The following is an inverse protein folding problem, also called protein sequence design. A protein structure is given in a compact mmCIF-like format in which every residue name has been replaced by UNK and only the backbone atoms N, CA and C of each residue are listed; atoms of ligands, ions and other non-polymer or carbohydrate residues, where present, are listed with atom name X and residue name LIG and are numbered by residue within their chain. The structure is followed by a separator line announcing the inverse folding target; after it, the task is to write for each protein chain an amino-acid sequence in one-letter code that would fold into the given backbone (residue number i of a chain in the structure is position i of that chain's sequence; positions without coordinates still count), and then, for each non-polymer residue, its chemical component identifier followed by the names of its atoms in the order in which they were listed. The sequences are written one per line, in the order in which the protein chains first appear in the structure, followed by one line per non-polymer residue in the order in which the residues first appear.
data_IF_919826329633
#
_entry.id   IF_919826329633
#
_cell.length_a   1.000
_cell.length_b   1.000
_cell.length_c   1.000
_cell.angle_alpha   90.00
_cell.angle_beta   90.00
_cell.angle_gamma   90.00
#
_symmetry.space_group_name_H-M   'P 1'
#
loop_
_entity.id
_entity.type
_entity.pdbx_description
1 polymer ?
#
# COMPACT_ATOMS: atom_id res chain seq x y z
N UNK A 1 11.94 30.47 -2.39
CA UNK A 1 11.70 28.90 -2.03
C UNK A 1 11.21 28.81 -0.15
N UNK A 2 10.82 27.70 -0.04
CA UNK A 2 10.61 27.67 1.10
C UNK A 2 11.46 26.30 1.29
N UNK A 3 12.40 26.65 2.78
CA UNK A 3 13.73 25.85 3.48
C UNK A 3 13.04 24.24 3.30
N UNK A 4 14.06 23.50 3.33
CA UNK A 4 13.50 21.78 3.85
C UNK A 4 13.15 21.80 5.52
N UNK A 5 13.57 22.60 6.08
CA UNK A 5 13.13 23.21 7.32
C UNK A 5 11.86 23.65 7.91
N UNK A 6 11.64 24.17 6.55
CA UNK A 6 10.01 24.99 6.74
C UNK A 6 8.95 23.88 5.89
N UNK A 7 9.49 23.12 5.32
CA UNK A 7 8.84 21.98 5.02
C UNK A 7 8.14 21.04 6.08
N UNK A 8 9.37 20.61 6.83
CA UNK A 8 9.53 19.69 7.76
C UNK A 8 8.16 19.95 8.51
N UNK A 9 8.79 21.00 8.90
CA UNK A 9 7.76 22.40 10.45
C UNK A 9 5.97 22.18 9.48
N UNK A 10 6.05 22.76 8.67
CA UNK A 10 4.25 22.50 8.14
C UNK A 10 3.85 21.03 7.95
N UNK A 11 4.58 19.90 7.62
CA UNK A 11 4.48 18.87 7.36
C UNK A 11 3.59 18.20 8.69
N UNK A 12 5.02 18.55 10.06
CA UNK A 12 4.28 17.78 11.27
C UNK A 12 3.02 18.95 11.81
N UNK A 13 3.16 20.15 11.33
CA UNK A 13 2.22 20.89 12.22
C UNK A 13 0.81 20.50 11.58
N UNK A 14 0.85 20.54 10.32
CA UNK A 14 -0.67 19.72 9.70
C UNK A 14 -1.03 18.05 9.94
N UNK A 15 0.25 17.65 10.43
CA UNK A 15 -0.41 16.08 10.60
C UNK A 15 -0.94 16.03 12.39
N UNK A 16 -0.11 17.11 13.57
CA UNK A 16 -0.60 17.37 14.50
C UNK A 16 -2.38 17.58 14.31
N UNK A 17 -2.66 18.74 13.64
CA UNK A 17 -3.58 19.42 13.02
C UNK A 17 -4.72 17.40 13.02
N UNK A 18 -4.49 17.27 11.93
CA UNK A 18 -5.08 16.25 11.31
C UNK A 18 -5.70 14.88 12.62
N UNK A 19 -4.67 14.82 13.27
CA UNK A 19 -4.48 13.53 14.56
C UNK A 19 -5.94 14.50 15.52
N UNK A 20 -5.61 15.92 15.97
CA UNK A 20 -6.74 16.76 17.07
C UNK A 20 -7.89 16.19 16.29
N UNK A 21 -8.20 16.95 14.80
CA UNK A 21 -9.53 16.73 14.39
C UNK A 21 -9.74 15.69 14.10
N UNK A 22 -9.40 14.38 14.12
CA UNK A 22 -9.50 13.21 14.17
C UNK A 22 -9.97 12.75 15.17
N UNK A 23 -9.59 12.75 16.72
CA UNK A 23 -9.78 12.81 18.10
C UNK A 23 -11.01 13.67 18.65
N UNK A 24 -11.30 15.09 17.99
CA UNK A 24 -12.48 15.63 18.51
C UNK A 24 -13.71 15.25 17.36
N UNK A 25 -13.36 14.69 16.71
CA UNK A 25 -14.52 14.14 15.94
C UNK A 25 -14.79 14.95 14.41
N UNK A 26 -13.77 15.65 14.21
CA UNK A 26 -14.64 16.81 13.37
C UNK A 26 -14.89 16.37 11.91
N UNK A 27 -15.80 16.89 11.06
CA UNK A 27 -16.14 16.02 9.94
C UNK A 27 -16.08 17.33 8.69
N UNK A 28 -15.91 18.73 9.15
CA UNK A 28 -15.03 19.50 8.05
C UNK A 28 -13.43 19.92 9.04
N UNK A 29 -13.17 19.54 8.27
CA UNK A 29 -11.48 19.86 8.72
C UNK A 29 -10.49 20.88 7.68
N UNK A 30 -10.04 21.65 8.98
CA UNK A 30 -8.55 22.69 8.38
C UNK A 30 -7.65 22.01 8.58
N UNK A 31 -7.23 21.06 8.49
CA UNK A 31 -6.12 20.48 8.10
C UNK A 31 -5.78 19.77 6.65
N UNK A 32 -5.11 19.41 6.06
CA UNK A 32 -4.64 18.89 4.69
C UNK A 32 -4.89 17.80 4.81
N UNK A 33 -4.87 16.03 3.62
CA UNK A 33 -4.36 14.99 3.44
C UNK A 33 -2.86 14.57 3.71
N UNK A 34 -2.49 14.19 4.40
CA UNK A 34 -1.16 14.16 4.40
C UNK A 34 -0.94 13.06 4.06
N UNK A 35 -1.56 11.84 3.02
CA UNK A 35 -1.00 10.90 2.66
C UNK A 35 -1.84 10.88 1.53
N UNK A 36 -1.21 10.16 -0.12
CA UNK A 36 -2.00 10.95 -1.14
C UNK A 36 -1.48 9.10 -1.97
N UNK A 37 -2.63 8.62 -2.37
CA UNK A 37 -2.61 7.20 -3.29
C UNK A 37 -2.69 7.89 -4.42
N UNK A 38 -1.80 7.86 -5.29
CA UNK A 38 -2.06 8.01 -6.94
C UNK A 38 -2.04 6.65 -7.90
N UNK A 39 -2.90 6.21 -8.52
CA UNK A 39 -3.23 5.14 -9.34
C UNK A 39 -3.49 5.84 -10.67
N UNK A 40 -2.06 6.24 -11.13
CA UNK A 40 -1.68 6.73 -12.60
C UNK A 40 -2.26 6.26 -13.75
N UNK A 41 -2.80 4.93 -14.02
CA UNK A 41 -2.81 4.24 -14.93
C UNK A 41 -3.24 2.86 -14.57
N UNK A 42 -3.99 2.01 -15.73
CA UNK A 42 -4.41 0.78 -15.57
C UNK A 42 -3.89 0.45 -16.98
N UNK A 43 -2.70 0.89 -17.57
CA UNK A 43 -2.07 0.37 -18.70
C UNK A 43 -0.84 -0.61 -17.83
N UNK A 44 -0.93 -1.68 -18.30
CA UNK A 44 0.49 -2.85 -18.06
C UNK A 44 1.06 -3.65 -18.91
N UNK A 45 2.73 -4.16 -18.95
CA UNK A 45 3.10 -4.53 -20.00
C UNK A 45 2.76 -6.08 -19.72
N UNK A 46 2.26 -6.94 -18.66
CA UNK A 46 1.95 -8.16 -18.13
C UNK A 46 0.60 -8.14 -17.99
N UNK A 47 0.08 -9.52 -18.07
CA UNK A 47 -1.64 -9.77 -17.46
C UNK A 47 -1.26 -10.93 -16.34
N UNK A 48 -1.04 -10.90 -15.58
CA UNK A 48 -1.25 -11.50 -14.31
C UNK A 48 -2.16 -12.21 -14.18
N UNK A 49 -2.06 -13.55 -13.62
CA UNK A 49 -3.33 -14.47 -13.82
C UNK A 49 -4.65 -13.72 -12.46
N UNK A 50 -4.11 -13.16 -11.69
CA UNK A 50 -4.65 -13.37 -10.15
C UNK A 50 -4.90 -11.78 -10.71
N UNK A 51 -4.59 -10.85 -11.46
CA UNK A 51 -4.85 -9.29 -11.52
C UNK A 51 -6.67 -8.97 -11.79
N UNK A 52 -7.13 -8.23 -10.59
CA UNK A 52 -8.41 -7.71 -10.99
C UNK A 52 -8.61 -6.67 -11.67
N UNK A 53 -7.65 -5.57 -12.28
CA UNK A 53 -7.60 -4.77 -12.71
C UNK A 53 -7.59 -4.70 -14.23
N UNK A 54 -8.69 -4.03 -14.82
CA UNK A 54 -8.88 -4.13 -16.13
C UNK A 54 -8.29 -3.51 -17.24
N UNK A 55 -7.39 -4.04 -18.21
CA UNK A 55 -6.29 -3.14 -18.70
C UNK A 55 -7.44 -2.23 -19.38
N UNK A 56 -7.51 -1.38 -19.26
CA UNK A 56 -8.77 -0.09 -19.71
C UNK A 56 -7.37 0.89 -20.33
N UNK A 57 -6.57 0.62 -20.86
CA UNK A 57 -5.78 1.74 -21.09
C UNK A 57 -6.08 2.83 -19.79
N UNK A 58 -6.83 3.52 -19.37
CA UNK A 58 -6.76 4.73 -18.61
C UNK A 58 -5.86 4.92 -17.98
N UNK A 59 -5.26 6.54 -18.32
CA UNK A 59 -4.21 7.35 -17.61
C UNK A 59 -4.95 8.55 -17.24
N UNK A 60 -4.44 8.89 -16.01
CA UNK A 60 -4.58 10.66 -15.44
C UNK A 60 -4.07 11.29 -16.04
N UNK A 61 -4.93 12.42 -17.00
CA UNK A 61 -3.65 13.03 -17.59
C UNK A 61 -3.05 14.19 -16.80
N UNK A 62 -1.81 14.60 -17.42
CA UNK A 62 -0.62 15.40 -16.76
C UNK A 62 -1.07 16.77 -16.11
N UNK A 63 -2.12 17.22 -16.53
CA UNK A 63 -2.39 18.72 -16.49
C UNK A 63 -3.31 18.47 -14.76
N UNK A 64 -3.85 17.22 -15.13
CA UNK A 64 -4.98 16.77 -13.35
C UNK A 64 -3.47 15.99 -12.41
N UNK A 65 -2.49 15.17 -12.59
CA UNK A 65 -1.58 14.82 -12.00
C UNK A 65 -0.79 16.12 -11.16
N UNK A 66 -0.47 16.93 -12.01
CA UNK A 66 -0.19 18.52 -11.75
C UNK A 66 -0.75 19.13 -10.18
N UNK A 67 -1.95 18.91 -10.37
CA UNK A 67 -2.87 19.74 -9.10
C UNK A 67 -2.72 18.92 -7.43
N UNK A 68 -1.19 18.28 -7.70
CA UNK A 68 -0.84 17.64 -6.20
C UNK A 68 0.17 18.42 -5.67
N UNK A 69 1.13 19.11 -6.61
CA UNK A 69 1.51 19.84 -6.08
C UNK A 69 1.25 20.83 -5.24
N UNK A 70 -0.17 21.47 -4.99
CA UNK A 70 -0.29 22.28 -4.08
C UNK A 70 -0.40 21.16 -2.54
N UNK A 71 -0.28 20.12 -2.37
CA UNK A 71 -0.31 19.42 -1.20
C UNK A 71 0.89 19.16 -0.66
N UNK A 72 2.32 18.99 -1.57
CA UNK A 72 3.51 18.89 -1.52
C UNK A 72 3.87 18.90 -0.24
N UNK A 73 3.83 20.51 0.14
CA UNK A 73 4.65 20.94 0.93
C UNK A 73 4.53 20.62 2.63
N UNK A 74 2.27 19.71 2.85
CA UNK A 74 1.90 19.33 4.16
C UNK A 74 1.80 17.77 3.66
N UNK A 75 2.76 17.31 2.80
CA UNK A 75 2.44 15.68 2.59
C UNK A 75 3.31 15.20 3.23
N UNK A 76 3.08 13.92 3.84
CA UNK A 76 3.93 12.54 4.62
C UNK A 76 4.46 11.59 3.41
N UNK A 77 3.42 11.19 2.92
CA UNK A 77 3.59 10.11 2.11
C UNK A 77 2.69 10.26 0.68
N UNK A 78 3.64 9.99 0.06
CA UNK A 78 2.80 10.02 -1.56
C UNK A 78 3.47 8.65 -2.56
N UNK A 79 2.12 7.72 -2.76
CA UNK A 79 2.49 6.35 -2.79
C UNK A 79 1.51 6.07 -5.02
N UNK A 80 2.66 6.02 -5.39
CA UNK A 80 2.58 5.75 -6.98
C UNK A 80 2.23 4.23 -7.05
N UNK A 81 1.08 4.26 -8.15
CA UNK A 81 0.28 2.63 -8.39
C UNK A 81 -0.27 3.02 -9.31
N UNK A 82 -0.46 1.73 -9.91
CA UNK A 82 -1.87 1.27 -11.17
C UNK A 82 -1.51 0.06 -12.11
N UNK A 83 -1.13 -0.18 -13.09
CA UNK A 83 -1.16 -0.97 -13.70
C UNK A 83 0.35 -1.29 -13.57
N UNK A 84 1.45 -0.48 -14.53
CA UNK A 84 2.93 -0.42 -14.18
C UNK A 84 3.09 1.52 -14.21
N UNK A 85 3.44 1.41 -13.56
CA UNK A 85 3.75 3.15 -13.22
C UNK A 85 4.93 4.05 -14.27
N UNK A 86 5.79 2.72 -14.55
CA UNK A 86 7.10 3.38 -15.35
C UNK A 86 6.75 3.45 -17.19
N UNK A 87 5.31 2.90 -16.92
CA UNK A 87 4.78 2.60 -18.74
C UNK A 87 4.03 4.49 -18.40
N UNK A 88 4.02 5.11 -17.40
CA UNK A 88 3.55 6.89 -17.76
C UNK A 88 4.98 7.66 -18.50
N UNK A 89 4.66 8.62 -19.51
CA UNK A 89 5.17 8.97 -19.92
C UNK A 89 5.99 10.75 -18.94
N UNK A 90 5.09 11.13 -18.30
CA UNK A 90 5.36 12.23 -17.03
C UNK A 90 6.02 11.31 -15.72
N UNK A 91 5.79 10.52 -15.38
CA UNK A 91 5.97 9.97 -14.14
C UNK A 91 7.31 9.82 -13.86
N UNK A 92 8.52 9.88 -14.53
CA UNK A 92 10.01 10.28 -14.30
C UNK A 92 9.95 11.41 -13.41
N UNK A 93 9.19 12.49 -14.32
CA UNK A 93 9.31 13.91 -14.24
C UNK A 93 8.98 14.85 -12.98
N UNK A 94 7.69 13.58 -12.58
CA UNK A 94 6.79 13.84 -11.10
C UNK A 94 7.73 13.49 -9.87
N UNK A 95 8.07 12.28 -10.24
CA UNK A 95 8.91 11.35 -9.70
C UNK A 95 9.87 12.11 -8.81
N UNK A 96 10.73 12.55 -9.88
CA UNK A 96 12.22 12.95 -9.55
C UNK A 96 12.10 15.05 -9.30
N UNK A 97 10.78 15.29 -9.23
CA UNK A 97 10.21 16.64 -9.00
C UNK A 97 9.79 16.89 -7.42
N UNK A 98 9.13 15.48 -6.75
CA UNK A 98 9.12 15.24 -5.38
C UNK A 98 10.42 15.07 -4.85
N UNK A 99 10.98 14.25 -5.38
CA UNK A 99 12.69 13.56 -4.49
C UNK A 99 12.86 14.99 -4.47
N UNK A 100 13.17 16.02 -5.52
CA UNK A 100 14.65 17.21 -5.49
C UNK A 100 13.73 17.98 -4.80
N UNK A 101 12.82 18.76 -5.01
CA UNK A 101 11.58 19.68 -4.06
C UNK A 101 11.26 19.54 -2.84
N UNK A 102 10.84 18.41 -2.54
CA UNK A 102 10.08 17.77 -1.26
C UNK A 102 10.46 16.54 -0.99
N UNK A 103 12.42 16.62 -0.29
CA UNK A 103 12.73 15.38 -0.02
C UNK A 103 12.06 15.18 1.30
N UNK A 104 11.33 15.87 2.28
CA UNK A 104 10.33 15.25 3.09
C UNK A 104 9.79 14.27 2.97
N UNK A 105 8.90 14.00 1.72
CA UNK A 105 7.90 13.62 1.14
C UNK A 105 8.43 12.10 1.36
N UNK A 106 7.69 11.15 1.57
CA UNK A 106 7.73 9.35 1.49
C UNK A 106 7.20 8.93 0.08
N UNK A 107 8.33 8.44 -1.00
CA UNK A 107 7.68 8.30 -2.03
C UNK A 107 7.58 6.54 -1.88
N UNK A 108 6.24 6.12 -2.21
CA UNK A 108 6.28 4.75 -2.28
C UNK A 108 5.73 4.37 -4.04
N UNK A 109 6.51 2.98 -4.38
CA UNK A 109 6.03 2.52 -5.56
C UNK A 109 6.10 1.17 -5.57
N UNK A 110 4.65 0.60 -5.88
CA UNK A 110 4.15 -0.62 -6.46
C UNK A 110 5.15 -0.93 -8.30
N UNK A 111 5.43 -1.82 -8.05
CA UNK A 111 6.00 -2.24 -9.66
C UNK A 111 6.04 -3.87 -9.68
N UNK A 112 6.23 -4.14 -10.78
CA UNK A 112 6.30 -5.42 -11.61
C UNK A 112 7.85 -5.64 -11.92
N UNK A 113 8.63 -4.65 -11.66
CA UNK A 113 10.46 -4.45 -11.85
C UNK A 113 11.06 -4.49 -12.89
N UNK A 114 10.32 -4.55 -13.79
CA UNK A 114 10.71 -5.15 -15.92
C UNK A 114 11.22 -3.83 -15.99
N UNK A 115 10.89 -2.81 -15.45
CA UNK A 115 11.28 -1.45 -16.43
C UNK A 115 12.47 -0.71 -15.87
N UNK A 116 13.20 -1.17 -14.97
CA UNK A 116 14.38 -0.52 -13.67
C UNK A 116 15.49 -1.12 -14.49
N UNK A 117 15.90 0.09 -15.20
CA UNK A 117 17.50 -0.17 -16.55
C UNK A 117 17.95 0.54 -15.19
N UNK A 118 19.65 0.48 -16.32
CA UNK A 118 20.28 1.38 -15.65
C UNK A 118 20.03 3.17 -15.23
N UNK A 119 19.33 3.48 -15.95
CA UNK A 119 18.30 5.03 -15.98
C UNK A 119 17.95 5.13 -14.75
N UNK A 120 16.56 4.45 -14.51
CA UNK A 120 15.34 4.41 -13.59
C UNK A 120 16.38 4.20 -12.24
N UNK A 121 17.31 2.82 -12.34
CA UNK A 121 17.91 2.62 -11.32
C UNK A 121 18.42 3.80 -10.23
N UNK A 122 19.43 4.53 -11.17
CA UNK A 122 19.91 5.95 -10.58
C UNK A 122 19.02 6.67 -10.14
N UNK A 123 17.74 7.40 -10.25
CA UNK A 123 16.64 7.98 -10.15
C UNK A 123 16.31 7.46 -8.94
N UNK A 124 15.80 6.11 -8.46
CA UNK A 124 15.48 5.71 -7.42
C UNK A 124 16.11 5.76 -6.31
N UNK A 125 17.39 5.34 -6.41
CA UNK A 125 18.84 5.19 -5.55
C UNK A 125 18.53 6.63 -5.15
N UNK A 126 18.06 7.73 -5.81
CA UNK A 126 18.40 9.25 -5.02
C UNK A 126 17.35 9.54 -4.05
N UNK A 127 16.00 8.75 -3.85
CA UNK A 127 14.84 8.92 -3.52
C UNK A 127 14.98 8.54 -2.20
N UNK A 128 14.35 9.13 -1.21
CA UNK A 128 13.74 8.91 0.22
C UNK A 128 12.34 7.61 -0.79
N UNK A 129 12.74 6.43 -0.88
CA UNK A 129 11.73 5.48 -1.45
C UNK A 129 11.73 4.03 -0.84
N UNK A 130 9.91 3.95 -0.73
CA UNK A 130 10.01 2.52 -0.53
C UNK A 130 9.42 1.65 -1.46
N UNK A 131 10.04 0.68 -2.04
CA UNK A 131 9.55 0.05 -3.61
C UNK A 131 9.08 -1.11 -3.31
N UNK A 132 7.81 -1.26 -3.41
CA UNK A 132 7.11 -2.74 -3.62
C UNK A 132 7.79 -3.66 -4.75
N UNK A 133 8.17 -4.69 -4.80
CA UNK A 133 8.18 -5.39 -5.87
C UNK A 133 7.33 -6.30 -5.73
N UNK A 134 6.52 -6.68 -6.82
CA UNK A 134 5.46 -7.72 -7.31
C UNK A 134 6.07 -9.33 -7.35
N UNK A 135 6.42 -10.14 -6.60
CA UNK A 135 6.96 -11.23 -7.01
C UNK A 135 5.90 -12.42 -6.00
N UNK A 136 5.15 -12.86 -7.18
CA UNK A 136 4.61 -13.86 -6.72
C UNK A 136 5.30 -15.81 -6.89
N UNK A 137 6.42 -15.76 -7.24
CA UNK A 137 7.64 -17.04 -7.36
C UNK A 137 9.04 -16.40 -7.26
N UNK A 138 9.41 -17.45 -6.67
CA UNK A 138 11.27 -17.30 -6.83
C UNK A 138 11.69 -18.64 -7.61
N UNK A 139 10.63 -19.54 -8.24
CA UNK A 139 10.93 -20.22 -9.01
C UNK A 139 10.76 -19.43 -10.80
N UNK A 140 11.00 -19.84 -11.69
CA UNK A 140 11.42 -18.99 -13.08
C UNK A 140 9.75 -19.28 -13.88
N UNK A 141 9.84 -20.53 -13.36
CA UNK A 141 8.20 -21.46 -14.41
C UNK A 141 7.36 -21.26 -13.37
N UNK A 142 7.42 -21.27 -12.76
CA UNK A 142 5.95 -20.51 -11.70
C UNK A 142 5.48 -19.11 -11.75
N UNK A 143 6.55 -18.20 -11.65
CA UNK A 143 6.75 -16.77 -11.81
C UNK A 143 6.37 -16.31 -13.07
N UNK A 144 6.48 -16.94 -14.19
CA UNK A 144 6.22 -16.60 -15.30
C UNK A 144 4.65 -17.40 -16.04
N UNK A 145 4.56 -18.14 -15.39
CA UNK A 145 2.98 -18.27 -15.35
C UNK A 145 1.75 -17.73 -14.35
N UNK A 146 2.26 -17.55 -13.26
CA UNK A 146 1.59 -16.74 -12.46
C UNK A 146 1.52 -14.85 -13.24
N UNK A 147 2.70 -14.30 -13.42
CA UNK A 147 2.94 -12.87 -14.33
C UNK A 147 3.20 -13.35 -15.67
N UNK A 148 2.03 -13.75 -16.25
CA UNK A 148 2.16 -13.36 -18.03
C UNK A 148 2.69 -12.13 -18.83
N UNK A 149 3.70 -12.78 -19.37
CA UNK A 149 4.28 -12.13 -19.75
C UNK A 149 5.35 -10.87 -19.71
N UNK A 150 6.04 -11.37 -18.41
CA UNK A 150 6.75 -10.95 -17.85
C UNK A 150 7.80 -11.95 -17.74
N UNK A 151 9.02 -11.45 -18.07
CA UNK A 151 10.76 -13.14 -18.10
C UNK A 151 11.39 -12.73 -16.94
N UNK A 152 11.39 -13.78 -15.90
CA UNK A 152 11.81 -13.84 -15.07
C UNK A 152 13.65 -12.56 -14.76
N UNK A 153 14.51 -13.32 -15.91
CA UNK A 153 15.54 -13.18 -16.21
C UNK A 153 15.21 -11.51 -15.96
N UNK A 154 14.31 -10.47 -16.68
CA UNK A 154 14.50 -8.97 -16.68
C UNK A 154 13.82 -8.49 -15.33
N UNK A 155 13.27 -9.32 -14.53
CA UNK A 155 12.99 -9.02 -13.21
C UNK A 155 14.27 -8.49 -12.41
N UNK A 156 15.20 -9.59 -12.60
CA UNK A 156 16.48 -10.35 -11.51
C UNK A 156 17.22 -9.14 -12.06
N UNK A 157 17.70 -8.92 -13.43
CA UNK A 157 18.45 -7.58 -13.80
C UNK A 157 17.88 -6.23 -13.17
N UNK A 158 16.42 -5.89 -13.41
CA UNK A 158 16.16 -5.01 -12.40
C UNK A 158 16.30 -4.73 -11.06
N UNK A 159 15.98 -5.41 -10.63
CA UNK A 159 16.68 -5.82 -8.92
C UNK A 159 18.24 -5.28 -8.70
N UNK A 160 18.64 -6.28 -9.60
CA UNK A 160 20.53 -5.82 -9.94
C UNK A 160 20.93 -4.14 -9.64
N UNK A 161 20.20 -3.64 -11.11
CA UNK A 161 20.48 -2.23 -11.53
C UNK A 161 20.38 -1.19 -10.38
N UNK A 162 19.21 -1.98 -9.59
CA UNK A 162 19.01 -0.74 -8.60
C UNK A 162 19.73 -1.03 -7.83
N UNK A 163 19.91 -2.39 -7.30
CA UNK A 163 20.82 -2.83 -5.79
C UNK A 163 22.57 -2.33 -6.28
N UNK A 164 23.00 -2.24 -7.74
CA UNK A 164 24.23 -1.28 -7.97
C UNK A 164 24.04 0.02 -8.01
N UNK A 165 22.57 0.91 -8.24
CA UNK A 165 23.09 1.84 -8.27
C UNK A 165 22.65 1.88 -6.48
N UNK A 166 22.11 1.77 -5.70
CA UNK A 166 22.05 1.90 -4.07
C UNK A 166 23.60 1.93 -3.68
N UNK A 167 24.19 1.31 -4.25
CA UNK A 167 25.40 0.55 -3.56
C UNK A 167 26.16 2.65 -3.71
N UNK A 168 26.27 2.77 -5.63
CA UNK A 168 26.87 3.45 -5.90
C UNK A 168 26.44 4.94 -5.50
N UNK A 169 25.22 5.34 -5.23
CA UNK A 169 24.58 6.54 -4.72
C UNK A 169 24.34 6.40 -3.18
N UNK A 170 25.04 6.76 -2.55
CA UNK A 170 25.47 6.70 -0.78
C UNK A 170 24.26 8.33 -0.51
N UNK A 171 23.40 8.52 -1.24
CA UNK A 171 22.10 9.75 -0.95
C UNK A 171 20.91 9.48 -0.71
N UNK A 172 20.51 8.23 -0.51
CA UNK A 172 18.84 7.80 -0.46
C UNK A 172 18.41 6.68 0.38
N UNK A 173 17.56 7.15 0.61
CA UNK A 173 17.09 5.68 1.91
C UNK A 173 15.82 5.23 0.90
N UNK A 174 16.74 4.27 0.29
CA UNK A 174 15.81 2.92 -0.77
C UNK A 174 15.35 1.47 0.20
N UNK A 175 14.18 1.51 0.51
CA UNK A 175 13.56 0.29 1.03
C UNK A 175 12.80 -0.50 0.16
N UNK A 176 13.41 -2.15 0.15
CA UNK A 176 12.70 -2.89 -0.51
C UNK A 176 11.60 -3.73 0.11
N UNK A 177 10.93 -4.10 -0.35
CA UNK A 177 9.66 -5.40 -0.44
C UNK A 177 9.75 -5.99 -1.44
N UNK A 178 8.86 -7.49 -0.73
CA UNK A 178 8.59 -8.52 -1.64
C UNK A 178 7.45 -8.66 -1.63
N UNK A 179 6.10 -8.47 -2.57
CA UNK A 179 4.71 -8.82 -1.90
C UNK A 179 4.49 -9.97 -3.15
N UNK A 180 3.57 -10.49 -2.28
CA UNK A 180 3.61 -11.86 -2.77
C UNK A 180 1.95 -12.33 -2.74
N UNK A 181 1.09 -12.49 -3.61
CA UNK A 181 -0.22 -13.32 -3.54
C UNK A 181 -0.01 -14.84 -3.64
N UNK A 182 -0.21 -15.25 -2.31
CA UNK A 182 -0.44 -16.53 -2.37
C UNK A 182 -1.52 -17.45 -2.86
N UNK A 183 -1.69 -18.09 -3.41
CA UNK A 183 -2.46 -18.98 -4.53
C UNK A 183 -1.85 -20.09 -4.75
N UNK A 184 -2.74 -21.27 -5.13
CA UNK A 184 -2.84 -22.64 -5.24
C UNK A 184 -1.19 -23.35 -6.31
N UNK A 185 -0.87 -22.10 -7.38
CA UNK A 185 0.22 -22.45 -7.87
C UNK A 185 2.00 -22.42 -7.28
N UNK A 186 2.02 -21.33 -6.30
CA UNK A 186 3.06 -20.89 -5.28
C UNK A 186 2.83 -21.71 -3.76
N UNK A 187 1.83 -21.60 -3.37
CA UNK A 187 1.89 -21.82 -2.08
C UNK A 187 2.84 -22.28 -0.98
N UNK A 188 3.10 -23.73 -1.99
CA UNK A 188 4.37 -24.34 -1.40
C UNK A 188 5.78 -24.26 -1.22
N UNK A 189 6.24 -23.20 -2.68
CA UNK A 189 7.83 -22.14 -2.05
C UNK A 189 8.07 -21.72 -1.63
N UNK A 190 6.88 -20.91 -0.64
CA UNK A 190 6.83 -19.91 -0.20
C UNK A 190 8.26 -19.28 0.66
N UNK A 191 9.14 -20.61 0.91
CA UNK A 191 9.91 -20.20 2.34
C UNK A 191 11.35 -19.70 1.30
N UNK A 192 11.77 -20.38 0.03
CA UNK A 192 12.50 -20.09 -0.91
C UNK A 192 12.56 -18.45 -0.69
N UNK A 193 11.79 -17.31 -0.68
CA UNK A 193 11.37 -16.12 -0.46
C UNK A 193 12.69 -15.92 0.74
N UNK A 194 13.30 -16.17 1.68
CA UNK A 194 14.03 -15.94 2.80
C UNK A 194 15.35 -15.58 2.08
N UNK A 195 16.01 -16.98 1.44
CA UNK A 195 16.78 -16.58 0.79
C UNK A 195 16.97 -16.00 -0.64
N UNK A 196 15.83 -15.89 -1.73
CA UNK A 196 15.76 -14.86 -2.43
C UNK A 196 15.77 -13.28 -1.63
N UNK A 197 15.27 -12.90 -0.54
CA UNK A 197 15.59 -11.71 -0.12
C UNK A 197 16.81 -11.50 0.24
N UNK A 198 17.33 -12.55 1.02
CA UNK A 198 18.93 -12.62 1.30
C UNK A 198 19.48 -11.96 0.04
N UNK A 199 19.82 -12.74 -0.79
CA UNK A 199 20.37 -12.33 -2.01
C UNK A 199 20.38 -11.34 -2.62
N UNK A 200 18.98 -10.75 -2.68
CA UNK A 200 18.99 -9.34 -3.64
C UNK A 200 18.95 -8.50 -2.44
N UNK A 201 18.89 -8.47 -1.55
CA UNK A 201 19.45 -7.52 -0.67
C UNK A 201 17.90 -6.91 0.01
N UNK A 202 16.11 -7.36 -0.35
CA UNK A 202 15.01 -7.42 0.27
C UNK A 202 15.35 -7.26 2.17
N UNK A 203 14.52 -6.33 2.35
CA UNK A 203 14.72 -6.12 4.04
C UNK A 203 13.21 -6.35 4.31
N UNK A 204 11.91 -6.66 3.03
CA UNK A 204 10.40 -6.93 4.18
C UNK A 204 9.96 -8.03 3.16
N UNK A 205 9.39 -8.94 3.28
CA UNK A 205 8.47 -9.58 2.71
C UNK A 205 7.00 -9.42 3.34
N UNK A 206 6.20 -9.21 2.11
CA UNK A 206 4.49 -9.25 2.45
C UNK A 206 3.46 -10.31 1.58
N UNK A 207 3.07 -11.42 2.48
CA UNK A 207 2.35 -12.64 1.90
C UNK A 207 1.28 -12.14 2.02
N UNK A 208 0.11 -11.90 1.23
CA UNK A 208 -1.01 -11.71 1.27
C UNK A 208 -2.04 -12.79 0.64
N UNK A 209 -3.59 -12.69 1.48
CA UNK A 209 -4.40 -13.33 0.59
C UNK A 209 -4.57 -12.90 -0.87
N UNK A 210 -5.01 -13.98 -1.88
CA UNK A 210 -5.63 -14.00 -3.08
C UNK A 210 -7.09 -13.29 -2.78
N UNK A 211 -7.06 -11.77 -3.57
CA UNK A 211 -8.61 -11.42 -3.35
C UNK A 211 -9.23 -11.44 -4.98
N UNK A 212 -10.66 -11.57 -5.02
CA UNK A 212 -11.25 -11.52 -6.86
C UNK A 212 -11.03 -12.61 -7.44
N UNK A 213 -11.02 -11.97 -8.88
CA UNK A 213 -11.29 -13.53 -9.82
C UNK A 213 -10.44 -14.71 -9.87
N UNK A 214 -10.77 -15.75 -10.35
CA UNK A 214 -9.89 -16.74 -10.51
C UNK A 214 -10.10 -17.90 -9.08
N UNK A 215 -11.30 -17.94 -9.29
CA UNK A 215 -11.09 -19.60 -8.16
C UNK A 215 -10.66 -20.54 -8.30
N UNK A 216 -10.18 -20.86 -9.08
CA UNK A 216 -9.03 -21.98 -9.78
C UNK A 216 -7.51 -22.18 -8.71
N UNK A 217 -6.93 -21.06 -8.61
CA UNK A 217 -5.97 -20.57 -8.08
C UNK A 217 -6.05 -19.73 -6.00
N UNK A 218 -7.60 -20.23 -6.16
CA UNK A 218 -7.95 -19.46 -4.58
C UNK A 218 -7.92 -20.58 -3.78
N UNK A 219 -6.98 -20.84 -2.72
CA UNK A 219 -6.88 -21.42 -1.69
C UNK A 219 -7.69 -21.13 -0.36
N UNK A 220 -8.12 -20.10 -0.41
CA UNK A 220 -8.69 -19.31 0.87
C UNK A 220 -10.49 -20.08 1.00
N UNK A 221 -11.20 -19.29 -0.17
CA UNK A 221 -12.49 -19.33 -0.99
C UNK A 221 -12.91 -19.80 -1.98
N UNK A 222 -13.39 -21.30 -1.90
CA UNK A 222 -13.40 -22.02 -0.88
C UNK A 222 -12.30 -22.33 0.24
N UNK A 223 -11.83 -22.73 1.15
CA UNK A 223 -10.61 -22.76 2.18
C UNK A 223 -10.37 -24.46 1.28
N UNK A 224 -8.99 -24.82 0.68
CA UNK A 224 -8.28 -25.93 0.42
C UNK A 224 -7.82 -26.62 1.86
N UNK A 225 -8.06 -27.61 2.27
CA UNK A 225 -8.11 -28.35 3.71
C UNK A 225 -6.09 -28.61 3.30
N UNK A 226 -5.94 -28.83 2.54
CA UNK A 226 -4.77 -29.49 2.51
C UNK A 226 -3.61 -28.15 2.75
N UNK A 227 -4.13 -27.18 1.82
CA UNK A 227 -2.90 -25.59 1.55
C UNK A 227 -3.10 -25.39 2.85
N UNK A 228 -4.27 -25.50 3.68
CA UNK A 228 -4.72 -24.55 5.26
C UNK A 228 -3.69 -25.21 6.14
N UNK A 229 -3.65 -26.78 6.10
CA UNK A 229 -2.52 -27.41 6.79
C UNK A 229 -1.44 -27.19 6.52
N UNK A 230 -0.71 -27.11 5.13
CA UNK A 230 0.67 -27.00 5.00
C UNK A 230 0.96 -25.35 5.46
N UNK A 231 0.30 -24.93 5.09
CA UNK A 231 0.95 -23.24 5.71
C UNK A 231 0.68 -22.96 7.08
N UNK A 232 -0.54 -23.54 8.10
CA UNK A 232 -0.13 -23.71 9.04
C UNK A 232 1.45 -24.34 9.77
N UNK A 233 2.03 -25.22 9.02
CA UNK A 233 3.34 -25.63 9.55
C UNK A 233 4.06 -25.24 8.47
N UNK A 234 4.04 -24.14 7.51
CA UNK A 234 4.99 -23.43 6.62
C UNK A 234 5.50 -22.22 7.49
N UNK A 235 4.40 -21.51 7.97
CA UNK A 235 4.70 -19.97 8.08
C UNK A 235 5.48 -19.92 9.55
N UNK A 236 5.12 -20.98 10.65
CA UNK A 236 6.14 -20.38 12.02
C UNK A 236 7.77 -20.70 11.27
N UNK A 237 7.78 -21.67 10.20
CA UNK A 237 9.05 -21.84 9.68
C UNK A 237 9.70 -20.65 8.74
N UNK A 238 8.95 -19.75 8.08
CA UNK A 238 9.53 -18.97 7.61
C UNK A 238 9.48 -17.61 8.59
N UNK A 239 8.80 -17.20 9.47
CA UNK A 239 8.92 -16.60 10.43
C UNK A 239 10.24 -16.40 11.33
N UNK A 240 10.79 -17.85 11.71
CA UNK A 240 11.88 -18.14 12.34
C UNK A 240 13.13 -17.69 11.35
N UNK A 241 13.08 -18.28 10.22
CA UNK A 241 13.97 -17.91 9.40
C UNK A 241 14.66 -16.68 9.07
N UNK A 242 13.17 -16.23 8.43
CA UNK A 242 12.97 -14.60 8.39
C UNK A 242 13.57 -14.04 9.62
N UNK A 243 13.39 -14.13 10.88
CA UNK A 243 13.98 -13.27 12.22
C UNK A 243 15.77 -13.52 12.25
N UNK A 244 16.09 -15.05 11.81
CA UNK A 244 17.00 -15.41 11.80
C UNK A 244 18.17 -14.16 9.98
N UNK A 245 17.40 -14.15 9.44
CA UNK A 245 17.76 -13.59 8.41
C UNK A 245 18.10 -11.84 8.95
N UNK A 246 17.20 -11.46 9.61
CA UNK A 246 17.24 -9.76 9.74
C UNK A 246 15.88 -9.66 8.64
N UNK A 247 15.04 -10.18 8.55
CA UNK A 247 13.81 -9.68 7.32
C UNK A 247 12.46 -10.08 8.31
N UNK A 248 11.98 -8.46 7.74
CA UNK A 248 10.84 -8.31 8.20
C UNK A 248 9.69 -9.21 7.50
N UNK A 249 8.57 -9.95 8.04
CA UNK A 249 7.90 -10.60 7.41
C UNK A 249 6.44 -10.37 7.92
N UNK A 250 5.54 -9.43 7.16
CA UNK A 250 3.95 -10.07 7.61
C UNK A 250 3.04 -10.79 6.62
N UNK A 251 1.88 -11.04 6.95
CA UNK A 251 0.75 -11.82 6.74
C UNK A 251 -0.19 -11.84 7.57
N UNK A 252 -1.44 -12.15 7.14
CA UNK A 252 -3.17 -12.28 7.57
C UNK A 252 -3.07 -13.62 7.85
N UNK A 253 -1.99 -14.58 8.28
CA UNK A 253 -3.00 -16.09 7.93
C UNK A 253 -2.55 -16.02 10.15
N UNK A 254 -2.27 -15.28 10.84
CA UNK A 254 -2.18 -15.52 12.14
C UNK A 254 -3.33 -16.69 12.87
N UNK A 255 -5.04 -16.10 12.04
CA UNK A 255 -5.89 -17.29 12.61
C UNK A 255 -5.93 -18.91 12.06
N UNK A 256 -4.60 -18.95 11.43
CA UNK A 256 -4.44 -20.43 11.01
C UNK A 256 -4.06 -21.06 12.28
N UNK A 257 -3.09 -20.47 13.33
CA UNK A 257 -2.31 -20.73 14.32
C UNK A 257 -3.06 -20.85 15.14
N UNK A 258 -4.06 -20.37 15.78
CA UNK A 258 -5.04 -19.99 16.77
C UNK A 258 -5.75 -21.50 17.38
N UNK A 259 -6.27 -22.35 18.21
CA UNK A 259 -6.71 -23.71 18.68
C UNK A 259 -8.02 -23.52 18.38
N UNK A 260 -8.53 -21.99 18.50
CA UNK A 260 -10.28 -21.86 18.56
C UNK A 260 -10.76 -21.83 17.04
N UNK A 261 -10.19 -22.73 16.20
CA UNK A 261 -10.76 -23.01 14.48
C UNK A 261 -12.43 -22.94 14.57
N UNK A 262 -13.41 -22.06 15.78
CA UNK A 262 -14.91 -22.75 15.33
C UNK A 262 -15.60 -21.39 15.85
N UNK A 263 -14.50 -19.93 15.94
CA UNK A 263 -14.81 -18.48 15.84
C UNK A 263 -14.20 -17.66 14.90
N UNK A 264 -14.07 -18.23 13.64
CA UNK A 264 -14.17 -17.33 12.89
C UNK A 264 -15.42 -16.04 11.86
N UNK A 265 -16.24 -16.65 12.29
CA UNK A 265 -17.49 -15.22 12.24
C UNK A 265 -17.57 -14.88 13.96
N UNK A 266 -16.31 -13.68 13.84
CA UNK A 266 -16.01 -13.46 15.56
C UNK A 266 -17.39 -12.06 15.60
N UNK A 267 -18.49 -12.31 16.46
CA UNK A 267 -19.35 -11.86 16.52
C UNK A 267 -18.95 -10.54 17.25
N UNK A 268 -19.24 -9.12 16.89
CA UNK A 268 -18.75 -8.66 17.36
C UNK A 268 -18.98 -8.19 18.66
N UNK A 269 -19.12 -9.12 19.68
CA UNK A 269 -19.36 -8.74 20.66
C UNK A 269 -18.41 -9.38 22.15
N UNK A 270 -17.08 -9.93 21.39
CA UNK A 270 -16.22 -10.93 21.94
C UNK A 270 -14.71 -10.06 22.29
N UNK A 271 -14.57 -8.91 21.28
CA UNK A 271 -12.85 -8.29 21.83
C UNK A 271 -13.73 -7.71 23.43
N UNK A 272 -12.94 -7.86 24.49
CA UNK A 272 -12.80 -6.91 25.28
C UNK A 272 -12.65 -6.01 25.90
N UNK A 273 -11.70 -5.45 24.68
CA UNK A 273 -10.67 -4.07 24.81
C UNK A 273 -11.61 -3.06 24.10
N UNK A 274 -12.37 -2.22 24.75
CA UNK A 274 -12.41 -1.05 24.37
C UNK A 274 -11.46 0.03 24.13
N UNK A 275 -10.36 0.20 24.22
CA UNK A 275 -9.23 0.43 23.12
C UNK A 275 -9.10 0.23 22.19
N UNK A 276 -8.93 -1.33 21.63
CA UNK A 276 -9.13 -1.71 20.94
C UNK A 276 -10.26 -1.73 20.09
N UNK A 277 -11.45 -1.25 20.19
CA UNK A 277 -12.39 -0.72 19.18
C UNK A 277 -12.33 0.41 18.83
N UNK A 278 -11.04 0.89 19.80
CA UNK A 278 -10.94 2.65 18.98
C UNK A 278 -10.34 2.73 17.87
N UNK A 279 -8.73 1.42 18.18
CA UNK A 279 -7.86 1.15 17.21
C UNK A 279 -8.54 0.85 15.72
N UNK A 280 -9.86 -0.23 15.83
CA UNK A 280 -10.01 0.10 14.67
C UNK A 280 -10.99 0.37 14.00
N UNK A 281 -11.18 1.81 14.39
CA UNK A 281 -12.04 2.81 13.61
C UNK A 281 -10.97 3.41 12.62
N UNK A 282 -11.43 3.48 10.92
CA UNK A 282 -11.36 4.19 10.25
C UNK A 282 -10.57 5.57 10.66
N UNK A 283 -9.68 6.08 10.11
CA UNK A 283 -9.18 6.58 9.92
C UNK A 283 -8.93 7.86 8.34
N UNK A 284 -8.92 7.09 7.21
CA UNK A 284 -8.74 6.99 6.21
C UNK A 284 -9.51 8.61 6.13
N UNK A 285 -10.63 9.23 6.09
CA UNK A 285 -10.94 10.23 5.53
C UNK A 285 -10.70 11.48 6.82
N UNK A 286 -9.67 11.49 7.70
CA UNK A 286 -9.03 12.20 8.20
C UNK A 286 -7.64 12.41 7.76
N UNK A 287 -6.62 11.62 6.68
CA UNK A 287 -5.45 11.65 7.18
C UNK A 287 -5.21 11.11 4.87
N UNK A 288 -5.91 10.25 4.25
CA UNK A 288 -5.92 10.10 2.90
C UNK A 288 -6.64 10.28 1.85
N UNK A 289 -5.85 10.89 0.87
CA UNK A 289 -7.05 10.47 -0.48
C UNK A 289 -6.35 9.43 -1.54
N UNK A 290 -7.23 9.11 -2.21
CA UNK A 290 -6.91 7.89 -3.40
C UNK A 290 -7.46 8.75 -4.42
N UNK A 291 -6.39 8.83 -5.77
CA UNK A 291 -6.76 9.51 -7.16
C UNK A 291 -6.80 8.34 -7.82
N UNK A 292 -7.96 7.98 -8.63
CA UNK A 292 -7.98 7.31 -9.61
C UNK A 292 -7.62 7.14 -10.65
N UNK A 293 -7.25 6.42 -12.10
CA UNK A 293 -6.72 6.84 -13.35
C UNK A 293 -7.80 7.56 -13.93
N UNK A 294 -9.01 7.65 -14.06
CA UNK A 294 -10.38 8.15 -14.21
C UNK A 294 -10.43 9.70 -13.60
N UNK A 295 -10.05 9.89 -12.81
CA UNK A 295 -9.62 11.54 -11.76
C UNK A 295 -10.83 11.30 -10.43
N UNK A 296 -11.41 10.06 -10.42
CA UNK A 296 -12.13 9.81 -9.39
C UNK A 296 -11.21 10.23 -8.09
N UNK A 297 -11.50 10.56 -7.23
CA UNK A 297 -10.98 10.91 -5.66
C UNK A 297 -11.86 10.04 -4.72
N UNK A 298 -11.28 9.51 -3.64
CA UNK A 298 -11.91 8.25 -2.90
C UNK A 298 -11.06 8.57 -1.47
N UNK A 299 -11.58 8.15 -0.23
CA UNK A 299 -11.14 8.31 1.19
C UNK A 299 -9.87 7.28 0.75
N UNK A 300 -10.07 6.14 0.34
CA UNK A 300 -9.67 5.37 0.14
C UNK A 300 -9.51 4.33 -1.52
N UNK A 301 -8.92 3.43 -1.88
CA UNK A 301 -9.40 2.78 -3.30
C UNK A 301 -10.24 1.89 -2.95
N UNK A 302 -10.40 1.13 -1.86
CA UNK A 302 -11.61 0.48 -1.90
C UNK A 302 -12.84 0.93 -1.13
N UNK A 303 -13.39 2.25 -1.14
CA UNK A 303 -14.34 3.24 -0.73
C UNK A 303 -15.18 3.29 -2.23
N UNK A 304 -16.62 2.68 -1.88
CA UNK A 304 -17.27 2.75 -2.79
C UNK A 304 -17.97 4.60 -3.41
N UNK A 305 -18.14 5.38 -2.75
CA UNK A 305 -18.36 6.23 -3.29
C UNK A 305 -17.12 7.78 -3.77
N UNK A 306 -17.39 8.31 -4.25
CA UNK A 306 -16.71 9.23 -4.86
C UNK A 306 -16.65 10.69 -4.48
N UNK A 307 -15.51 11.49 -3.79
CA UNK A 307 -15.72 12.38 -3.08
C UNK A 307 -15.33 13.59 -3.82
N UNK A 308 -14.79 13.59 -5.31
CA UNK A 308 -14.78 14.28 -5.88
C UNK A 308 -14.09 13.64 -7.08
N UNK A 309 -13.32 14.91 -8.19
CA UNK A 309 -12.93 14.16 -9.63
C UNK A 309 -12.14 15.41 -9.33
N UNK A 310 -10.53 15.05 -9.92
CA UNK A 310 -9.15 15.69 -9.43
C UNK A 310 -9.04 16.44 -11.22
N UNK A 311 -10.00 15.83 -11.92
CA UNK A 311 -10.03 16.49 -13.78
C UNK A 311 -11.26 18.13 -13.22
N UNK A 312 -12.12 18.21 -12.52
CA UNK A 312 -12.72 18.94 -12.28
C UNK A 312 -12.72 19.90 -11.11
N UNK A 313 -12.18 19.09 -10.14
CA UNK A 313 -12.60 20.02 -8.80
C UNK A 313 -10.78 20.25 -8.18
N UNK A 314 -10.63 20.67 -7.13
CA UNK A 314 -9.59 21.28 -6.45
C UNK A 314 -9.38 20.04 -5.50
N UNK A 315 -8.10 19.26 -5.39
CA UNK A 315 -7.81 18.41 -4.02
C UNK A 315 -8.57 18.49 -2.45
N UNK A 316 -8.18 20.21 -2.50
CA UNK A 316 -8.59 20.76 -0.71
C UNK A 316 -10.40 20.99 -0.67
N UNK A 317 -11.12 20.97 -1.90
CA UNK A 317 -12.78 20.66 -2.06
C UNK A 317 -12.92 19.82 -1.72
N UNK A 318 -12.69 18.69 -3.06
CA UNK A 318 -12.62 17.30 -2.51
C UNK A 318 -12.44 17.00 -1.05
N UNK A 319 -11.69 17.30 -0.61
CA UNK A 319 -11.26 16.97 0.87
C UNK A 319 -12.49 17.18 1.58
N UNK A 320 -12.96 18.56 1.81
CA UNK A 320 -14.26 18.67 2.62
C UNK A 320 -15.22 18.59 1.91
N UNK A 321 -15.83 17.72 1.06
CA UNK A 321 -16.76 17.26 -0.19
C UNK A 321 -18.18 17.06 1.19
N UNK A 322 -19.13 17.61 0.48
CA UNK A 322 -20.02 16.94 1.33
C UNK A 322 -20.20 15.10 1.44
N UNK A 323 -19.70 14.50 0.27
CA UNK A 323 -19.93 13.55 0.70
C UNK A 323 -18.08 13.11 1.58
N UNK A 324 -17.05 13.34 1.51
CA UNK A 324 -16.08 13.41 2.34
C UNK A 324 -16.42 13.62 3.85
N UNK A 325 -17.32 15.03 4.02
CA UNK A 325 -17.92 14.85 5.54
C UNK A 325 -18.82 14.03 5.93
N UNK A 326 -19.84 13.51 4.93
CA UNK A 326 -20.46 12.61 5.09
C UNK A 326 -20.22 11.10 5.50
N UNK A 327 -18.90 10.43 5.38
CA UNK A 327 -18.01 9.80 5.51
C UNK A 327 -17.43 9.93 7.00
N UNK A 328 -16.69 10.98 7.28
CA UNK A 328 -16.62 11.30 8.71
C UNK A 328 -17.63 11.38 9.46
N UNK A 329 -18.93 11.47 9.29
CA UNK A 329 -19.99 11.91 10.14
C UNK A 329 -20.53 10.74 10.24
N UNK A 330 -20.61 9.05 9.51
CA UNK A 330 -20.59 8.19 9.28
C UNK A 330 -19.96 7.03 10.49
N UNK A 331 -18.84 7.74 10.72
CA UNK A 331 -17.73 6.92 10.98
C UNK A 331 -17.53 7.59 12.66
N UNK A 332 -18.07 8.50 12.97
CA UNK A 332 -18.07 9.75 13.92
C UNK A 332 -19.20 8.64 15.01
N UNK A 333 -19.82 8.21 14.49
CA UNK A 333 -21.35 8.29 14.80
C UNK A 333 -21.75 6.62 14.77
N UNK A 334 -20.38 5.49 14.66
CA UNK A 334 -20.57 4.20 13.95
C UNK A 334 -21.75 3.49 13.35
N UNK A 335 -22.28 4.83 12.34
CA UNK A 335 -23.26 4.71 11.55
C UNK A 335 -22.64 3.69 10.02
N UNK A 336 -21.72 2.79 10.11
CA UNK A 336 -21.37 2.58 8.85
C UNK A 336 -22.18 1.59 7.85
N UNK A 337 -22.77 0.84 8.70
CA UNK A 337 -23.78 -0.37 8.13
C UNK A 337 -24.08 0.30 6.57
N UNK A 338 -24.23 -0.44 5.42
CA UNK A 338 -24.46 0.01 4.55
C UNK A 338 -24.10 1.15 3.30
N UNK A 339 -22.80 1.68 4.33
CA UNK A 339 -22.36 2.77 3.76
C UNK A 339 -20.78 2.25 3.37
N UNK A 340 -20.18 1.94 4.37
CA UNK A 340 -18.70 1.16 4.19
C UNK A 340 -18.81 -0.22 3.49
N UNK A 341 -17.89 -0.65 2.77
CA UNK A 341 -17.79 -2.05 2.48
C UNK A 341 -17.75 -2.87 3.30
N UNK A 342 -18.28 -4.40 3.17
CA UNK A 342 -18.26 -5.39 4.40
C UNK A 342 -16.54 -5.56 4.63
N UNK A 343 -15.46 -6.32 4.30
CA UNK A 343 -13.80 -5.94 4.69
C UNK A 343 -13.48 -4.81 5.41
N UNK A 344 -14.27 -3.38 5.69
CA UNK A 344 -14.03 -2.67 6.64
C UNK A 344 -15.07 -2.75 7.68
N UNK A 345 -16.21 -2.98 7.42
CA UNK A 345 -16.78 -3.42 8.82
C UNK A 345 -16.48 -4.83 9.83
N UNK A 346 -16.08 -5.85 9.10
CA UNK A 346 -15.52 -6.55 10.05
C UNK A 346 -14.16 -6.83 10.28
N UNK A 347 -14.06 -5.49 10.24
CA UNK A 347 -11.88 -5.13 10.38
C UNK A 347 -11.11 -5.90 9.19
N UNK A 348 -11.38 -6.80 8.76
CA UNK A 348 -9.96 -8.05 7.83
C UNK A 348 -9.89 -6.68 7.35
N UNK A 349 -10.10 -5.54 6.49
CA UNK A 349 -9.10 -4.63 6.01
C UNK A 349 -8.44 -3.68 6.85
N UNK A 350 -9.21 -3.37 7.75
CA UNK A 350 -8.49 -2.30 9.00
C UNK A 350 -7.39 -2.85 9.86
N UNK A 351 -7.16 -4.33 9.75
CA UNK A 351 -6.22 -4.97 10.50
C UNK A 351 -5.09 -4.85 9.57
N UNK A 352 -5.21 -4.98 8.60
CA UNK A 352 -4.07 -4.47 7.11
C UNK A 352 -3.26 -3.52 7.41
N UNK A 353 -3.83 -2.45 7.89
CA UNK A 353 -3.42 -0.92 7.93
C UNK A 353 -3.31 -0.83 9.69
N UNK A 354 -1.97 -0.30 9.97
CA UNK A 354 -2.43 0.35 11.49
C UNK A 354 -2.84 1.79 11.12
N UNK A 355 -4.29 2.02 11.95
CA UNK A 355 -4.28 3.82 11.69
C UNK A 355 -3.16 5.08 11.92
N UNK A 356 -2.71 5.29 11.27
CA UNK A 356 -1.24 6.14 11.34
C UNK A 356 -1.96 7.39 12.62
N UNK A 357 -3.18 8.17 12.72
CA UNK A 357 -3.58 9.31 13.33
C UNK A 357 -3.40 8.43 14.81
N UNK A 358 -3.21 7.07 15.56
CA UNK A 358 -2.64 6.58 16.60
C UNK A 358 -1.90 6.29 16.89
N UNK A 359 -0.55 6.00 16.25
CA UNK A 359 0.69 5.65 16.15
C UNK A 359 1.35 6.85 17.71
N UNK A 360 1.03 8.34 17.56
CA UNK A 360 1.57 8.54 18.34
C UNK A 360 0.72 8.54 20.36
N UNK A 361 -0.49 8.16 19.85
CA UNK A 361 -0.84 8.53 21.18
C UNK A 361 -0.22 6.80 22.11
N UNK A 362 0.28 5.73 21.71
CA UNK A 362 1.00 4.15 21.92
C UNK A 362 2.11 4.85 22.49
N UNK A 363 3.19 6.07 21.88
CA UNK A 363 4.38 6.36 22.07
C UNK A 363 4.54 7.36 24.01
N UNK A 364 3.11 7.72 24.22
CA UNK A 364 2.71 8.62 25.36
C UNK A 364 2.76 8.07 26.23
N UNK A 365 1.92 6.78 26.54
CA UNK A 365 1.27 5.98 27.05
C UNK A 365 2.57 4.63 27.72
N UNK A 366 3.93 4.96 26.63
CA UNK A 366 4.99 4.19 27.52
C UNK A 366 5.99 4.69 28.08
N UNK A 367 5.57 5.93 28.25
CA UNK A 367 6.56 7.25 29.30
C UNK A 367 5.83 6.81 31.15
#
# INVERSE_FOLDING_TARGET
MITEINQHKLMDENRRLCIKEYNEGKIKLNSRPFSLVMLITTRCNISCIMCGWPNSHAQLPYEAAEKIFGLLPTLESLNWQGGEVFLVDYFQEFFMHVADQFPHVNQSISTNGLFIDKIWAKFLARANLFITFSIDSTNKETYEYIRRGARFEDLIKGIDNLNEAIEKNNTGNVNKLIFVVVMKSNYRDLLSFIDFAKKYRFSRIQFVQKFGSLPAEDIFEPRDPEAMEYLKKLFPQIEEEAKKAGISVSHPFGYLFSSDSQKSAANKSDIPNPQLNQLLKCGCPWYKLTVLPKGEIKPDCICQRVVGNILKDDLIEAWNSPVMQLYRQKIVSNDMENFCVPACLNGTYLSLYINPLLKDNLKNDAK
#
